data_IF_669247007850
#
_entry.id   IF_669247007850
#
_cell.length_a   1.000
_cell.length_b   1.000
_cell.length_c   1.000
_cell.angle_alpha   90.00
_cell.angle_beta   90.00
_cell.angle_gamma   90.00
#
_symmetry.space_group_name_H-M   'P 1'
#
loop_
_entity.id
_entity.type
_entity.pdbx_description
1 polymer ?
#
# COMPACT_ATOMS: atom_id res chain seq x y z
N UNK A 1 -12.11 2.16 12.65
CA UNK A 1 -10.35 2.97 12.49
C UNK A 1 -10.18 2.02 11.76
N UNK A 2 -9.14 2.20 10.61
CA UNK A 2 -8.28 1.66 10.13
C UNK A 2 -6.79 1.17 10.77
N UNK A 3 -6.73 0.61 10.95
CA UNK A 3 -5.51 -0.22 11.58
C UNK A 3 -4.10 -0.06 11.01
N UNK A 4 -3.82 1.56 11.41
CA UNK A 4 -2.03 2.09 11.14
C UNK A 4 -1.38 1.10 11.50
N UNK A 5 -0.79 -0.05 10.90
CA UNK A 5 0.59 -0.25 11.28
C UNK A 5 1.61 0.27 11.31
N UNK A 6 1.80 0.47 12.15
CA UNK A 6 3.59 1.45 12.17
C UNK A 6 4.30 0.64 12.19
N UNK A 7 5.14 0.15 10.96
CA UNK A 7 6.31 -0.19 10.70
C UNK A 7 7.90 0.18 10.97
N UNK A 8 8.17 0.41 11.86
CA UNK A 8 9.16 1.30 12.57
C UNK A 8 10.24 1.24 11.53
N UNK A 9 10.68 1.44 10.33
CA UNK A 9 11.69 1.82 9.27
C UNK A 9 11.90 2.72 8.48
N UNK A 10 10.51 3.57 8.85
CA UNK A 10 11.34 5.20 7.70
C UNK A 10 10.28 5.88 8.46
N UNK A 11 9.20 6.66 9.45
CA UNK A 11 8.61 7.12 9.81
C UNK A 11 7.29 7.14 8.96
N UNK A 12 7.02 6.88 7.63
CA UNK A 12 6.26 7.07 7.03
C UNK A 12 4.77 6.09 7.13
N UNK A 13 3.54 7.21 7.52
CA UNK A 13 2.44 6.00 7.54
C UNK A 13 2.36 5.18 6.63
N UNK A 14 1.49 3.78 6.54
CA UNK A 14 1.43 2.70 5.50
C UNK A 14 -0.28 2.18 5.76
N UNK A 15 -0.55 2.60 4.47
CA UNK A 15 -1.96 2.09 4.37
C UNK A 15 -1.70 0.70 3.38
N UNK A 16 -3.10 -0.36 3.98
CA UNK A 16 -3.64 -1.18 3.29
C UNK A 16 -4.75 -1.42 2.64
N UNK A 17 -4.32 -1.71 1.52
CA UNK A 17 -5.96 -1.55 0.85
C UNK A 17 -6.19 -3.21 -0.27
N UNK A 18 -7.49 -3.28 0.47
CA UNK A 18 -8.29 -4.75 -0.36
C UNK A 18 -8.44 -4.37 -1.89
N UNK A 19 -8.08 -5.54 -2.73
CA UNK A 19 -8.75 -5.59 -3.72
C UNK A 19 -9.68 -4.76 -4.45
N UNK A 20 -11.31 -4.78 -4.08
CA UNK A 20 -11.59 -3.97 -3.97
C UNK A 20 -11.85 -2.19 -3.90
N UNK A 21 -11.26 -1.60 -2.80
CA UNK A 21 -10.63 -0.51 -2.67
C UNK A 21 -9.93 -0.16 -3.77
N UNK A 22 -8.86 -0.98 -4.06
CA UNK A 22 -8.32 -0.59 -5.13
C UNK A 22 -8.67 -0.45 -5.75
N UNK A 23 -9.29 -0.79 -6.79
CA UNK A 23 -10.10 -1.06 -8.19
C UNK A 23 -10.62 0.28 -7.80
N UNK A 24 -11.47 0.47 -7.13
CA UNK A 24 -12.84 1.41 -6.84
C UNK A 24 -12.66 2.65 -7.05
N UNK A 25 -11.32 2.79 -5.92
CA UNK A 25 -10.89 4.44 -5.31
C UNK A 25 -9.43 4.58 -6.35
N UNK A 26 -8.91 3.42 -6.43
CA UNK A 26 -7.32 3.61 -7.07
C UNK A 26 -7.67 3.87 -8.29
N UNK A 27 -7.55 2.56 -9.14
CA UNK A 27 -7.52 2.44 -10.47
C UNK A 27 -8.83 3.23 -11.49
N UNK A 28 -9.90 3.25 -10.86
CA UNK A 28 -11.11 3.81 -11.50
C UNK A 28 -11.54 3.65 -13.11
N UNK A 29 -10.87 2.23 -13.30
CA UNK A 29 -11.27 1.52 -14.56
C UNK A 29 -10.30 1.63 -15.77
N UNK A 30 -8.61 2.24 -14.86
CA UNK A 30 -7.33 1.84 -15.35
C UNK A 30 -7.12 0.55 -15.47
N UNK A 31 -5.56 -0.12 -15.92
CA UNK A 31 -5.39 -1.35 -15.82
C UNK A 31 -4.75 -1.52 -14.50
N UNK A 32 -4.99 -2.35 -13.68
CA UNK A 32 -4.46 -2.80 -12.61
C UNK A 32 -2.73 -2.72 -12.18
N UNK A 33 -1.99 -3.59 -13.47
CA UNK A 33 -1.20 -3.53 -13.42
C UNK A 33 -0.46 -2.62 -13.68
N UNK A 34 -0.68 -2.10 -14.74
CA UNK A 34 -0.34 -0.70 -15.47
C UNK A 34 -0.06 0.49 -13.98
N UNK A 35 -1.26 0.79 -13.43
CA UNK A 35 -1.51 1.54 -11.74
C UNK A 35 -0.54 1.26 -11.05
N UNK A 36 -0.69 -0.20 -10.71
CA UNK A 36 0.72 -0.33 -9.64
C UNK A 36 2.21 -0.03 -10.37
N UNK A 37 2.49 -0.44 -11.60
CA UNK A 37 3.49 0.31 -12.31
C UNK A 37 4.13 1.59 -12.29
N UNK A 38 2.82 2.40 -12.26
CA UNK A 38 3.34 4.01 -12.53
C UNK A 38 3.48 4.19 -11.05
N UNK A 39 2.69 3.85 -9.54
CA UNK A 39 2.85 3.84 -8.03
C UNK A 39 3.70 3.43 -7.67
N UNK A 40 4.49 2.27 -8.00
CA UNK A 40 5.69 1.65 -7.54
C UNK A 40 7.12 2.71 -8.34
N UNK A 41 6.64 2.69 -9.20
CA UNK A 41 8.02 3.83 -10.10
C UNK A 41 8.14 5.51 -9.15
N UNK A 42 7.06 5.61 -9.20
CA UNK A 42 6.90 6.83 -7.87
C UNK A 42 6.92 6.65 -6.43
N UNK A 43 7.14 6.04 -6.07
CA UNK A 43 7.53 5.49 -4.80
C UNK A 43 6.24 5.45 -3.67
N UNK A 44 4.85 5.38 -4.45
CA UNK A 44 3.68 5.21 -3.56
C UNK A 44 3.50 4.25 -3.02
N UNK A 45 3.53 3.16 -3.97
CA UNK A 45 3.51 1.58 -3.39
C UNK A 45 4.74 0.69 -3.34
N UNK A 46 4.68 0.25 -2.19
CA UNK A 46 5.51 -0.93 -2.29
C UNK A 46 5.06 -2.38 -3.01
N UNK A 47 6.05 -2.91 -3.24
CA UNK A 47 5.74 -4.40 -3.79
C UNK A 47 6.40 -5.22 -2.84
N UNK A 48 6.31 -6.29 -3.09
CA UNK A 48 7.08 -7.94 -2.23
C UNK A 48 7.73 -8.27 -3.29
N UNK A 49 8.72 -8.32 -3.20
CA UNK A 49 9.42 -9.07 -4.96
C UNK A 49 8.75 -8.83 -6.20
N UNK A 50 7.99 -10.00 -6.86
CA UNK A 50 7.65 -9.57 -8.28
C UNK A 50 5.95 -9.62 -7.60
N UNK A 51 5.48 -9.37 -6.69
CA UNK A 51 4.45 -9.22 -6.48
C UNK A 51 3.66 -7.79 -5.90
N UNK A 52 2.21 -7.38 -6.38
CA UNK A 52 2.18 -5.94 -6.25
C UNK A 52 1.48 -5.57 -5.23
N UNK A 53 1.46 -6.96 -4.00
CA UNK A 53 0.47 -6.89 -2.81
C UNK A 53 1.66 -7.32 -1.68
N UNK A 54 1.44 -7.18 -0.96
CA UNK A 54 2.45 -7.71 0.60
C UNK A 54 1.84 -8.22 0.93
N UNK A 55 2.35 -9.35 1.54
CA UNK A 55 1.76 -10.27 2.59
C UNK A 55 1.91 -9.25 3.84
N UNK A 56 0.55 -9.61 4.81
CA UNK A 56 -0.11 -8.96 6.05
C UNK A 56 0.72 -9.90 7.17
N UNK A 57 1.44 -9.05 8.12
CA UNK A 57 1.62 -9.79 9.27
C UNK A 57 0.29 -10.55 9.70
N UNK A 58 0.69 -12.33 10.73
CA UNK A 58 -0.26 -13.08 10.76
C UNK A 58 -1.44 -12.42 11.92
N UNK A 59 -0.59 -11.32 13.13
CA UNK A 59 -1.16 -10.47 13.81
C UNK A 59 -2.46 -9.42 13.42
N UNK A 60 -2.52 -8.94 11.98
CA UNK A 60 -2.83 -8.29 11.39
C UNK A 60 -4.17 -8.84 11.07
N UNK A 61 -3.69 -10.00 10.40
CA UNK A 61 -5.13 -10.75 9.54
C UNK A 61 -6.10 -11.05 10.65
N UNK A 62 -5.34 -11.60 11.57
CA UNK A 62 -6.51 -12.20 12.71
C UNK A 62 -6.96 -10.86 13.71
N UNK A 63 -6.29 -9.39 13.61
CA UNK A 63 -7.51 -8.78 14.26
C UNK A 63 -8.14 -8.08 13.37
N UNK A 64 -8.45 -7.95 11.89
CA UNK A 64 -8.85 -7.47 10.65
C UNK A 64 -10.22 -8.20 10.26
N UNK A 65 -10.25 -9.77 11.23
CA UNK A 65 -11.07 -10.82 10.27
C UNK A 65 -10.92 -10.97 9.06
N UNK A 66 -10.00 -10.65 8.10
CA UNK A 66 -9.79 -10.51 6.84
C UNK A 66 -9.43 -11.54 6.39
N UNK A 67 -9.87 -12.29 5.26
CA UNK A 67 -9.65 -13.28 4.96
C UNK A 67 -8.51 -13.51 3.84
N UNK A 68 -7.80 -12.38 3.59
CA UNK A 68 -7.21 -11.65 2.65
C UNK A 68 -5.87 -11.50 3.29
N UNK A 69 -4.92 -12.17 2.71
CA UNK A 69 -3.24 -12.61 2.88
C UNK A 69 -2.48 -11.84 2.62
N UNK A 70 -2.67 -10.97 1.47
CA UNK A 70 -1.64 -10.08 0.86
C UNK A 70 -2.66 -8.82 0.05
N UNK A 71 -2.42 -7.29 0.17
CA UNK A 71 -2.90 -6.04 0.27
C UNK A 71 -1.99 -5.22 -0.15
N UNK A 72 -2.49 -4.70 -1.45
CA UNK A 72 -2.03 -3.34 -1.63
C UNK A 72 -1.32 -2.63 -0.48
N UNK A 73 -0.01 -1.88 -0.98
CA UNK A 73 0.49 -1.11 0.36
C UNK A 73 1.19 0.36 -0.08
N UNK A 74 0.61 1.10 0.38
CA UNK A 74 0.94 2.68 0.08
C UNK A 74 1.65 3.25 1.62
N UNK A 75 2.49 4.33 0.57
CA UNK A 75 3.81 4.81 1.93
C UNK A 75 3.58 6.43 1.60
N UNK A 76 3.36 6.51 3.30
CA UNK A 76 3.39 8.33 3.13
C UNK A 76 1.83 8.94 2.45
N UNK A 77 1.45 10.17 2.97
CA UNK A 77 0.37 10.86 2.53
C UNK A 77 1.01 11.65 1.50
N UNK A 78 2.17 11.77 1.11
CA UNK A 78 1.96 12.69 -0.03
C UNK A 78 3.29 12.44 -1.10
N UNK A 79 3.23 12.81 -2.35
CA UNK A 79 4.27 11.90 -3.26
C UNK A 79 5.52 12.05 -2.90
N UNK A 80 6.65 10.56 -2.87
CA UNK A 80 7.69 10.70 -2.47
C UNK A 80 8.52 11.89 -2.81
N UNK A 81 8.24 12.27 -4.47
CA UNK A 81 8.91 13.60 -4.89
C UNK A 81 9.38 14.80 -3.88
N UNK A 82 8.22 15.35 -2.98
CA UNK A 82 7.89 16.11 -2.14
C UNK A 82 8.34 16.05 -0.98
N UNK A 83 8.42 15.04 -0.28
CA UNK A 83 8.58 14.55 0.52
C UNK A 83 10.47 14.55 0.59
N UNK A 84 11.04 14.33 -0.52
CA UNK A 84 12.86 14.83 -0.55
C UNK A 84 12.93 15.97 -0.06
N UNK A 85 12.46 17.01 -0.68
CA UNK A 85 12.89 18.37 -0.57
C UNK A 85 12.57 19.16 1.20
N UNK A 86 12.94 17.78 1.87
CA UNK A 86 12.57 19.04 3.52
C UNK A 86 13.86 18.04 4.32
N UNK A 87 15.31 17.51 3.85
CA UNK A 87 16.73 17.82 4.54
C UNK A 87 17.23 18.35 4.36
#
# INVERSE_FOLDING_TARGET
>A
MPANYEDGSTGKPRYFLTDKVFEEYICKGFDPRKVCQVLTADGWMRKDGKHNRIKLPRKAVELNLLCVKRMYCFVGDVPPDEAAEQI
#
